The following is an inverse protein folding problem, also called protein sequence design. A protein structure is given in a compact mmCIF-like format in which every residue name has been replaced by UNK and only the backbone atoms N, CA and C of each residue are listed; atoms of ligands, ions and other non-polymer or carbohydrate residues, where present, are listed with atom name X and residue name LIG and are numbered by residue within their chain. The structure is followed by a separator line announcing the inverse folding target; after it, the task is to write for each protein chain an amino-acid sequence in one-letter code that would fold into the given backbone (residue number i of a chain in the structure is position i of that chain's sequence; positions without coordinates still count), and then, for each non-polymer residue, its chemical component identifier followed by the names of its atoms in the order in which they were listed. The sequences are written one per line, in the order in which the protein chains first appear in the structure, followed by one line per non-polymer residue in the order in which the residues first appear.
data_IF_498592888219
#
_entry.id   IF_498592888219
#
_cell.length_a   1.000
_cell.length_b   1.000
_cell.length_c   1.000
_cell.angle_alpha   90.00
_cell.angle_beta   90.00
_cell.angle_gamma   90.00
#
_symmetry.space_group_name_H-M   'P 1'
#
loop_
_entity.id
_entity.type
_entity.pdbx_description
1 polymer ?
#
# COMPACT_ATOMS: atom_id res chain seq x y z
N UNK A 1 8.11 -42.59 -16.14
CA UNK A 1 7.09 -41.30 -16.55
C UNK A 1 6.98 -40.54 -15.43
N UNK A 2 7.73 -39.40 -15.48
CA UNK A 2 8.23 -38.31 -14.15
C UNK A 2 7.74 -38.34 -12.68
N UNK A 3 8.22 -38.75 -11.87
CA UNK A 3 7.36 -38.71 -10.31
C UNK A 3 7.85 -36.95 -9.87
N UNK A 4 6.66 -36.26 -9.40
CA UNK A 4 7.00 -34.67 -9.47
C UNK A 4 6.35 -35.13 -8.12
N UNK A 5 7.70 -35.20 -7.34
CA UNK A 5 7.43 -35.11 -5.57
C UNK A 5 8.40 -33.28 -5.18
N UNK A 6 7.61 -32.64 -5.08
CA UNK A 6 7.63 -31.09 -4.75
C UNK A 6 7.70 -31.34 -3.28
N UNK A 7 9.38 -30.36 -3.49
CA UNK A 7 9.70 -30.47 -1.79
C UNK A 7 8.78 -29.26 -1.18
N UNK A 8 8.58 -30.00 0.29
CA UNK A 8 7.73 -28.83 1.20
C UNK A 8 8.61 -27.69 1.34
N UNK A 9 8.00 -26.79 1.37
CA UNK A 9 8.35 -25.50 1.95
C UNK A 9 8.85 -25.39 2.91
N UNK A 10 10.39 -25.05 3.62
CA UNK A 10 10.82 -25.07 4.76
C UNK A 10 10.44 -22.79 5.67
N UNK A 11 9.92 -23.40 6.51
CA UNK A 11 10.20 -22.15 6.96
C UNK A 11 9.25 -21.05 7.23
N UNK A 12 8.00 -20.76 7.68
CA UNK A 12 7.82 -19.69 8.05
C UNK A 12 8.04 -19.53 9.41
N UNK A 13 9.59 -18.43 9.84
CA UNK A 13 10.22 -18.23 10.93
C UNK A 13 9.22 -17.83 11.42
N UNK A 14 8.67 -17.91 12.84
CA UNK A 14 7.65 -17.53 13.94
C UNK A 14 7.62 -15.97 14.00
N UNK A 15 6.37 -15.57 13.70
CA UNK A 15 5.30 -14.24 13.86
C UNK A 15 6.33 -13.80 14.99
N UNK A 16 7.30 -12.73 14.79
CA UNK A 16 7.60 -11.34 15.82
C UNK A 16 6.46 -10.97 16.81
N UNK A 17 6.56 -11.39 18.15
CA UNK A 17 5.36 -11.51 18.90
C UNK A 17 6.00 -9.72 19.73
N UNK A 18 6.34 -8.95 18.91
CA UNK A 18 6.44 -7.61 19.46
C UNK A 18 5.18 -6.72 18.85
N UNK A 19 3.51 -6.56 19.24
CA UNK A 19 3.12 -5.96 19.05
C UNK A 19 3.20 -5.03 19.68
N UNK A 20 4.40 -4.15 19.87
CA UNK A 20 4.15 -3.19 21.22
C UNK A 20 3.52 -1.88 20.69
N UNK A 21 2.33 -1.88 21.33
CA UNK A 21 1.14 -0.89 21.73
C UNK A 21 1.44 0.10 20.40
N UNK A 22 0.83 0.22 18.90
CA UNK A 22 0.86 1.32 18.22
C UNK A 22 0.55 2.21 18.74
N UNK A 23 0.79 3.74 19.11
CA UNK A 23 0.54 4.47 19.90
C UNK A 23 0.16 5.54 18.83
N UNK A 24 -1.92 5.82 18.78
CA UNK A 24 -2.38 5.96 18.24
C UNK A 24 -2.50 7.36 17.47
N UNK A 25 -1.07 7.55 17.29
CA UNK A 25 -0.98 8.83 15.92
C UNK A 25 -0.91 8.99 14.66
N UNK A 26 -1.59 9.91 13.92
CA UNK A 26 -1.33 9.64 12.41
C UNK A 26 -0.29 8.98 11.92
N UNK A 27 -0.79 7.92 11.44
CA UNK A 27 0.05 6.72 10.73
C UNK A 27 0.63 7.31 9.07
N UNK A 28 1.76 7.44 8.57
CA UNK A 28 2.40 7.58 7.28
C UNK A 28 1.80 6.64 6.40
N UNK A 29 1.10 7.65 5.33
CA UNK A 29 0.37 6.74 4.28
C UNK A 29 1.51 5.91 3.58
N UNK A 30 1.55 4.65 3.57
CA UNK A 30 2.22 3.70 3.07
C UNK A 30 2.43 3.43 1.07
N UNK A 31 1.18 3.96 0.67
CA UNK A 31 1.20 4.23 -0.74
C UNK A 31 1.91 4.98 -1.49
N UNK A 32 1.99 6.37 -1.00
CA UNK A 32 2.84 7.41 -1.29
C UNK A 32 4.18 7.56 -0.35
N UNK A 33 4.19 6.64 0.84
CA UNK A 33 5.41 7.05 1.69
C UNK A 33 5.26 8.17 2.18
N UNK A 34 4.20 8.84 2.65
CA UNK A 34 4.27 9.66 3.05
C UNK A 34 4.47 11.18 2.34
N UNK A 35 4.48 11.17 0.98
CA UNK A 35 4.82 12.19 0.34
C UNK A 35 3.44 13.00 -0.03
N UNK A 36 2.39 12.18 0.03
CA UNK A 36 0.99 12.66 -0.85
C UNK A 36 0.71 12.40 -2.26
N UNK A 37 1.58 11.90 -2.44
CA UNK A 37 1.80 11.67 -4.47
C UNK A 37 2.22 10.53 -4.89
N UNK A 38 1.78 10.23 -5.73
CA UNK A 38 2.13 8.88 -6.44
C UNK A 38 2.33 8.90 -8.18
N UNK A 39 2.78 8.51 -8.43
CA UNK A 39 3.25 8.22 -10.09
C UNK A 39 1.84 6.87 -10.67
N UNK A 40 1.36 7.65 -11.84
CA UNK A 40 0.70 6.72 -12.57
C UNK A 40 0.85 7.10 -13.85
N UNK A 41 0.96 5.63 -14.61
CA UNK A 41 0.89 5.59 -16.03
C UNK A 41 -0.12 5.83 -16.76
N UNK A 42 -0.45 7.18 -17.70
CA UNK A 42 -0.85 7.62 -18.70
C UNK A 42 -0.84 6.82 -20.12
N UNK A 43 -1.72 7.08 -20.92
CA UNK A 43 -1.08 6.86 -22.47
C UNK A 43 -0.18 8.26 -22.54
N UNK A 44 1.14 8.06 -23.39
CA UNK A 44 2.15 9.08 -23.82
C UNK A 44 3.30 9.26 -22.28
N UNK A 45 2.73 8.85 -21.39
CA UNK A 45 3.94 8.90 -20.49
C UNK A 45 3.81 8.51 -18.87
N UNK A 46 4.33 8.48 -17.61
CA UNK A 46 4.45 8.71 -16.02
C UNK A 46 4.14 10.35 -16.01
N UNK A 47 2.83 10.29 -15.03
CA UNK A 47 2.28 11.50 -14.29
C UNK A 47 2.29 11.32 -13.09
N UNK A 48 2.60 12.38 -12.59
CA UNK A 48 2.55 12.64 -11.01
C UNK A 48 1.06 13.04 -10.45
N UNK A 49 0.28 12.07 -9.57
CA UNK A 49 -0.91 12.74 -8.96
C UNK A 49 -0.92 12.60 -7.72
N UNK A 50 -2.22 13.09 -7.14
CA UNK A 50 -2.56 13.14 -5.69
C UNK A 50 -2.93 11.40 -4.89
N UNK A 51 -2.06 11.37 -4.11
CA UNK A 51 -1.93 9.54 -4.00
C UNK A 51 -4.28 9.72 -3.40
N UNK A 52 -4.46 9.13 -3.83
CA UNK A 52 -6.00 8.49 -3.79
C UNK A 52 -6.63 8.20 -2.65
N UNK A 53 -4.68 6.75 -1.85
CA UNK A 53 -5.11 6.43 -0.79
C UNK A 53 -5.46 7.53 0.50
N UNK A 54 -4.40 8.66 0.14
CA UNK A 54 -4.53 10.10 1.83
C UNK A 54 -5.10 11.19 1.33
N UNK A 55 -5.73 11.06 -0.14
CA UNK A 55 -6.37 12.29 -0.45
C UNK A 55 -4.93 13.92 -0.90
N UNK A 56 -3.68 13.12 -1.18
CA UNK A 56 -2.43 14.12 -0.71
C UNK A 56 -1.64 14.61 0.33
N UNK A 57 -2.76 14.21 1.46
CA UNK A 57 -2.09 14.54 2.85
C UNK A 57 -0.68 13.86 3.17
N UNK A 58 -0.66 13.06 2.82
CA UNK A 58 0.72 12.00 3.21
C UNK A 58 0.44 11.47 4.48
N UNK A 59 -0.77 11.36 4.90
CA UNK A 59 -1.34 10.48 6.09
C UNK A 59 -1.90 9.78 6.07
N UNK A 60 -2.15 8.12 6.95
CA UNK A 60 -2.65 7.63 6.48
C UNK A 60 -4.66 8.01 7.38
N UNK A 61 -5.48 7.81 6.94
CA UNK A 61 -6.77 8.46 7.35
C UNK A 61 -7.35 7.16 7.46
N UNK A 62 -8.03 6.45 8.42
CA UNK A 62 -9.41 5.57 9.40
C UNK A 62 -10.05 5.58 8.56
N UNK A 63 -10.71 4.37 7.93
CA UNK A 63 -11.91 4.72 7.73
C UNK A 63 -12.72 5.00 5.73
N UNK A 64 -11.46 5.92 5.54
CA UNK A 64 -11.74 6.00 3.84
C UNK A 64 -10.96 5.09 2.97
N UNK A 65 -12.09 4.70 2.40
CA UNK A 65 -11.84 3.74 1.00
C UNK A 65 -11.53 4.03 0.11
N UNK A 66 -10.32 4.65 -0.41
CA UNK A 66 -9.50 4.91 -1.86
C UNK A 66 -10.87 4.08 -3.00
N UNK A 67 -11.00 2.87 -2.76
CA UNK A 67 -11.35 2.11 -4.04
C UNK A 67 -13.30 2.75 -4.23
N UNK A 68 -13.74 2.65 -3.11
CA UNK A 68 -14.91 3.40 -2.95
C UNK A 68 -15.31 4.47 -3.47
N UNK A 69 -14.63 5.56 -3.20
CA UNK A 69 -14.62 6.82 -3.43
C UNK A 69 -14.33 7.18 -4.98
N UNK A 70 -14.00 6.45 -6.08
CA UNK A 70 -13.79 6.72 -7.28
C UNK A 70 -13.08 7.94 -7.69
N UNK A 71 -11.76 8.40 -7.12
CA UNK A 71 -10.86 9.69 -6.93
C UNK A 71 -10.23 9.10 -8.24
N UNK A 72 -10.66 9.41 -9.54
CA UNK A 72 -10.06 9.85 -10.44
C UNK A 72 -8.97 10.69 -10.80
N UNK A 73 -7.81 11.08 -11.29
CA UNK A 73 -6.81 12.23 -11.02
C UNK A 73 -7.26 13.13 -12.04
N UNK A 74 -8.12 13.64 -11.61
CA UNK A 74 -8.39 15.29 -12.35
C UNK A 74 -7.30 15.48 -13.97
N UNK A 75 -7.42 15.96 -14.55
CA UNK A 75 -6.42 15.64 -15.93
C UNK A 75 -5.58 16.86 -15.77
#
# INVERSE_FOLDING_TARGET
MADTTAPARNGRAARNESAEEATGGPQPCSACRATGRVFANREGGQIEVACPWCQGSGQWEPGYDAQAAAVHPAA
#
